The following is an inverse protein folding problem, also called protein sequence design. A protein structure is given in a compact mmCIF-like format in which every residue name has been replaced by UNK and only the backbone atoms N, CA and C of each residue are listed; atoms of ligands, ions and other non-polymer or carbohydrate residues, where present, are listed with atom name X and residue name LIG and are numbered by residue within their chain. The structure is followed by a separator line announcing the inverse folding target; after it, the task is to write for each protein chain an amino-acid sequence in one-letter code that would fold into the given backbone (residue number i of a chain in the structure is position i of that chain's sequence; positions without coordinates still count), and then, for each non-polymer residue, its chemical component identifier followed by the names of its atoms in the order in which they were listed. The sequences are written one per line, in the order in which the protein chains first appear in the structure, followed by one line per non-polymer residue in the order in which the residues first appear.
data_IF_017743799608
#
_entry.id   IF_017743799608
#
_cell.length_a   1.000
_cell.length_b   1.000
_cell.length_c   1.000
_cell.angle_alpha   90.00
_cell.angle_beta   90.00
_cell.angle_gamma   90.00
#
_symmetry.space_group_name_H-M   'P 1'
#
loop_
_entity.id
_entity.type
_entity.pdbx_description
1 polymer ?
#
# COMPACT_ATOMS: atom_id res chain seq x y z
N UNK A 1 -13.59 -1.73 -22.32
CA UNK A 1 -12.90 -1.41 -20.73
C UNK A 1 -13.78 -3.07 -20.24
N UNK A 2 -13.11 -4.07 -19.84
CA UNK A 2 -13.50 -4.95 -18.63
C UNK A 2 -13.24 -4.49 -17.29
N UNK A 3 -14.12 -5.11 -15.88
CA UNK A 3 -13.74 -5.06 -14.88
C UNK A 3 -12.33 -5.23 -14.09
N UNK A 4 -11.59 -6.35 -14.59
CA UNK A 4 -10.14 -6.02 -14.87
C UNK A 4 -9.15 -5.19 -15.16
N UNK A 5 -9.53 -4.70 -16.41
CA UNK A 5 -9.15 -3.56 -16.93
C UNK A 5 -9.06 -2.27 -15.88
N UNK A 6 -10.46 -2.09 -15.27
CA UNK A 6 -10.90 -0.91 -14.66
C UNK A 6 -10.26 -1.10 -13.22
N UNK A 7 -10.36 -2.18 -12.74
CA UNK A 7 -9.02 -2.14 -11.76
C UNK A 7 -7.60 -2.36 -11.49
N UNK A 8 -6.66 -2.15 -13.08
CA UNK A 8 -5.51 -2.45 -13.13
C UNK A 8 -5.57 -0.74 -13.41
N UNK A 9 -6.64 -0.05 -13.96
CA UNK A 9 -6.46 1.62 -14.24
C UNK A 9 -6.65 2.60 -12.94
N UNK A 10 -7.48 1.68 -12.24
CA UNK A 10 -7.46 2.23 -10.45
C UNK A 10 -6.01 2.15 -10.13
N UNK A 11 -5.62 0.70 -9.87
CA UNK A 11 -4.24 0.78 -9.33
C UNK A 11 -3.19 2.03 -9.75
N UNK A 12 -2.98 1.77 -11.71
CA UNK A 12 -2.52 2.35 -12.52
C UNK A 12 -2.12 4.02 -11.78
N UNK A 13 -3.43 4.64 -11.66
CA UNK A 13 -3.54 6.30 -11.67
C UNK A 13 -3.13 6.56 -9.97
N UNK A 14 -3.56 5.40 -8.90
CA UNK A 14 -2.69 5.50 -7.36
C UNK A 14 -0.96 6.05 -7.87
N UNK A 15 -0.85 5.08 -8.44
CA UNK A 15 0.87 4.72 -8.71
C UNK A 15 0.98 6.16 -8.94
N UNK A 16 0.72 6.19 -10.05
CA UNK A 16 1.12 7.89 -11.15
C UNK A 16 0.37 9.05 -10.22
N UNK A 17 -0.30 8.74 -9.19
CA UNK A 17 -0.81 9.87 -7.93
C UNK A 17 0.55 10.44 -7.23
N UNK A 18 0.78 9.02 -6.42
CA UNK A 18 2.03 9.24 -5.46
C UNK A 18 3.33 9.70 -6.41
N UNK A 19 3.93 9.15 -7.18
CA UNK A 19 5.11 9.56 -8.32
C UNK A 19 5.01 10.63 -8.21
N UNK A 20 4.25 11.35 -8.81
CA UNK A 20 3.51 13.18 -9.04
C UNK A 20 3.79 13.90 -7.79
N UNK A 21 3.13 13.44 -6.53
CA UNK A 21 3.43 14.12 -5.48
C UNK A 21 4.69 14.14 -4.30
N UNK A 22 5.60 12.58 -4.63
CA UNK A 22 6.60 12.58 -4.18
C UNK A 22 7.89 13.12 -4.94
N UNK A 23 6.84 13.91 -6.11
CA UNK A 23 8.32 14.90 -7.18
C UNK A 23 9.07 16.00 -6.42
N UNK A 24 10.24 16.20 -5.87
CA UNK A 24 10.97 17.20 -5.99
C UNK A 24 10.76 17.39 -4.03
N UNK A 25 10.50 16.34 -3.47
CA UNK A 25 10.28 16.34 -2.16
C UNK A 25 11.76 15.69 -1.27
N UNK A 26 12.26 16.25 -0.59
CA UNK A 26 13.15 16.30 0.46
C UNK A 26 12.56 15.25 1.31
N UNK A 27 14.18 14.13 2.26
CA UNK A 27 13.93 12.90 2.79
C UNK A 27 13.38 14.03 4.10
N UNK A 28 13.59 15.16 4.41
CA UNK A 28 12.99 15.97 5.55
C UNK A 28 11.43 16.09 5.43
N UNK A 29 11.17 16.22 3.84
CA UNK A 29 9.73 16.90 3.67
C UNK A 29 9.04 14.89 3.76
N UNK A 30 9.75 14.11 3.75
CA UNK A 30 8.88 12.74 3.69
C UNK A 30 9.01 12.25 4.75
N UNK A 31 9.68 12.56 5.67
CA UNK A 31 9.92 12.00 7.36
C UNK A 31 8.86 13.11 8.04
N UNK A 32 8.54 14.25 7.73
CA UNK A 32 8.03 15.24 7.90
C UNK A 32 6.36 14.55 8.95
N UNK A 33 6.31 15.32 9.57
CA UNK A 33 4.93 14.84 10.81
C UNK A 33 3.77 16.06 10.78
N UNK A 34 2.38 15.88 10.30
CA UNK A 34 1.69 17.17 10.78
C UNK A 34 1.70 17.74 12.45
N UNK A 35 1.57 16.21 13.14
CA UNK A 35 1.88 16.22 14.25
C UNK A 35 2.56 14.97 14.98
N UNK A 36 2.72 15.02 16.12
CA UNK A 36 3.74 13.79 16.34
C UNK A 36 3.10 12.11 16.54
N UNK A 37 1.73 12.33 16.91
CA UNK A 37 0.93 11.07 16.72
C UNK A 37 0.35 11.14 15.28
N UNK A 38 0.28 11.88 13.96
CA UNK A 38 -0.33 11.38 12.70
C UNK A 38 1.63 11.15 12.10
N UNK A 39 0.28 10.53 11.21
CA UNK A 39 1.35 9.59 9.73
C UNK A 39 2.33 11.00 8.83
N UNK A 40 3.69 10.49 8.47
CA UNK A 40 4.07 11.05 7.53
C UNK A 40 3.98 10.27 5.98
N UNK A 41 4.77 10.82 5.39
CA UNK A 41 4.48 10.48 3.70
C UNK A 41 5.08 9.15 3.87
N UNK A 42 6.48 9.10 4.64
CA UNK A 42 7.36 7.64 4.34
C UNK A 42 6.89 7.13 5.13
N UNK A 43 6.26 6.93 6.05
CA UNK A 43 5.43 5.68 7.07
C UNK A 43 3.92 5.31 5.81
N UNK A 44 3.48 6.71 5.18
CA UNK A 44 2.17 6.11 4.49
C UNK A 44 2.49 5.14 3.30
N UNK A 45 3.95 5.90 2.85
CA UNK A 45 4.13 4.79 1.92
C UNK A 45 4.62 3.89 1.65
N UNK A 46 5.53 3.21 3.08
CA UNK A 46 6.10 1.84 3.40
C UNK A 46 4.69 1.13 4.11
N UNK A 47 3.26 2.12 4.83
CA UNK A 47 2.16 1.10 4.78
C UNK A 47 1.52 0.59 3.81
N UNK A 48 1.06 1.50 2.39
CA UNK A 48 0.64 1.04 1.10
C UNK A 48 1.43 -0.13 0.86
N UNK A 49 2.53 -0.12 0.56
CA UNK A 49 3.09 -1.46 0.35
C UNK A 49 3.37 -2.63 1.11
N UNK A 50 3.41 -2.27 2.01
CA UNK A 50 2.36 -3.37 2.68
C UNK A 50 1.45 -4.27 2.88
N UNK A 51 -0.01 -3.55 2.83
CA UNK A 51 -1.11 -3.17 2.78
C UNK A 51 -1.28 -4.38 1.33
N UNK A 52 -0.70 -3.42 0.46
CA UNK A 52 -1.08 -4.35 -0.71
C UNK A 52 -0.27 -5.58 -0.87
N UNK A 53 0.45 -6.18 -0.45
CA UNK A 53 1.34 -7.41 -0.27
C UNK A 53 0.85 -8.50 0.60
N UNK A 54 0.60 -7.93 2.41
CA UNK A 54 -0.36 -8.57 2.74
C UNK A 54 -2.10 -8.80 2.10
N UNK A 55 -2.31 -7.82 1.35
CA UNK A 55 -4.14 -8.35 0.84
C UNK A 55 -4.39 -9.31 0.13
N UNK A 56 -2.99 -8.55 -1.12
CA UNK A 56 -3.28 -9.34 -2.66
C UNK A 56 -2.50 -10.88 -2.45
N UNK A 57 -1.16 -11.08 -2.00
CA UNK A 57 -0.71 -12.22 -1.73
C UNK A 57 -0.79 -12.85 -0.66
N UNK A 58 -0.76 -12.51 0.47
CA UNK A 58 -1.03 -13.48 2.11
C UNK A 58 -2.86 -13.14 1.83
N UNK A 59 -3.71 -12.64 1.71
CA UNK A 59 -5.34 -13.37 2.48
C UNK A 59 -5.69 -13.70 0.86
N UNK A 60 -6.02 -12.64 -0.26
CA UNK A 60 -6.90 -13.39 -1.44
C UNK A 60 -6.22 -14.20 -2.18
N UNK A 61 -4.77 -14.46 -2.15
CA UNK A 61 -4.78 -15.69 -2.85
C UNK A 61 -3.94 -16.78 -2.17
N UNK A 62 -3.60 -16.62 -1.02
CA UNK A 62 -3.51 -17.22 0.39
C UNK A 62 -1.60 -17.71 0.07
N UNK A 63 -0.91 -17.29 -0.61
CA UNK A 63 0.64 -17.33 -0.41
C UNK A 63 0.96 -16.83 0.54
N UNK A 64 2.72 -16.98 1.07
CA UNK A 64 3.17 -16.16 1.58
C UNK A 64 3.80 -14.77 0.49
N UNK A 65 3.86 -13.81 1.68
CA UNK A 65 4.01 -12.33 1.52
C UNK A 65 5.59 -12.33 1.01
N UNK A 66 5.55 -11.36 0.08
CA UNK A 66 7.29 -10.97 -0.79
C UNK A 66 7.48 -10.39 0.45
N UNK A 67 7.40 -9.40 1.21
CA UNK A 67 8.08 -9.09 2.68
C UNK A 67 9.11 -10.48 3.08
N UNK A 68 8.18 -11.52 3.72
CA UNK A 68 9.27 -12.46 3.74
C UNK A 68 9.67 -13.64 2.69
N UNK A 69 9.44 -13.52 1.66
CA UNK A 69 9.99 -14.09 0.30
C UNK A 69 11.20 -14.04 -0.31
N UNK A 70 10.98 -12.67 0.01
CA UNK A 70 11.96 -11.92 -0.85
C UNK A 70 12.81 -11.01 -0.17
N UNK A 71 12.88 -10.77 1.29
CA UNK A 71 13.67 -10.85 2.44
C UNK A 71 13.42 -9.30 2.61
N UNK A 72 12.35 -8.68 1.88
CA UNK A 72 12.20 -7.48 2.05
C UNK A 72 12.57 -6.46 3.46
N UNK A 73 11.72 -7.00 4.52
CA UNK A 73 12.58 -6.39 6.23
C UNK A 73 13.81 -6.38 6.00
N UNK A 74 14.45 -7.39 5.76
CA UNK A 74 16.11 -7.01 5.27
C UNK A 74 16.76 -6.29 4.87
N UNK A 75 15.65 -5.89 3.53
CA UNK A 75 16.43 -5.10 2.84
C UNK A 75 16.06 -3.13 3.08
N UNK A 76 14.83 -3.20 3.68
CA UNK A 76 14.30 -2.36 4.27
C UNK A 76 14.65 -1.71 5.46
N UNK A 77 15.50 -2.64 6.57
CA UNK A 77 16.04 -2.71 7.81
C UNK A 77 14.54 -2.56 9.00
N UNK A 78 14.10 -3.43 8.24
CA UNK A 78 12.96 -3.44 9.77
C UNK A 78 12.42 -5.03 9.85
N UNK A 79 11.64 -5.29 11.30
CA UNK A 79 11.37 -6.36 11.68
C UNK A 79 10.68 -7.22 10.38
N UNK A 80 10.88 -8.86 10.85
CA UNK A 80 10.03 -9.70 9.91
C UNK A 80 8.71 -9.58 10.06
N UNK A 81 8.47 -9.00 11.39
CA UNK A 81 6.98 -9.25 11.61
C UNK A 81 5.88 -7.81 11.79
N UNK A 82 7.20 -6.65 11.21
CA UNK A 82 6.83 -5.17 11.07
C UNK A 82 5.27 -5.50 10.34
N UNK A 83 4.17 -5.50 10.42
CA UNK A 83 2.50 -5.20 9.31
C UNK A 83 2.38 -4.06 8.75
N UNK A 84 3.77 -2.74 8.80
CA UNK A 84 3.62 -1.61 8.20
C UNK A 84 2.15 -1.15 8.97
N UNK A 85 1.72 -1.34 9.59
CA UNK A 85 0.46 -0.96 10.47
C UNK A 85 -0.07 -1.01 11.96
N UNK A 86 -1.03 -0.28 13.11
CA UNK A 86 -1.21 -0.72 13.85
C UNK A 86 -0.26 -0.25 15.18
N UNK A 87 0.78 0.80 14.47
CA UNK A 87 1.62 1.44 14.98
C UNK A 87 1.06 2.42 16.13
N UNK A 88 1.69 2.53 17.56
CA UNK A 88 1.37 2.92 18.73
C UNK A 88 2.06 4.83 18.21
N UNK A 89 1.21 5.87 18.87
CA UNK A 89 1.88 6.82 18.47
C UNK A 89 3.52 7.25 18.97
N UNK A 90 3.95 6.38 19.56
CA UNK A 90 4.91 6.72 19.93
C UNK A 90 6.02 6.34 19.00
N UNK A 91 5.93 4.96 18.39
CA UNK A 91 6.07 4.33 17.05
C UNK A 91 5.86 5.48 15.78
N UNK A 92 4.92 6.23 15.67
CA UNK A 92 4.29 6.94 14.79
C UNK A 92 5.29 8.19 14.97
N UNK A 93 5.69 8.50 15.62
CA UNK A 93 6.71 10.08 16.20
C UNK A 93 8.30 9.38 16.01
N UNK A 94 8.70 8.58 16.05
CA UNK A 94 9.79 7.65 15.97
C UNK A 94 9.82 7.16 14.70
N UNK A 95 9.29 7.32 13.82
CA UNK A 95 9.47 6.64 12.25
C UNK A 95 10.56 6.59 11.30
N UNK A 96 11.18 5.91 11.22
CA UNK A 96 12.28 6.61 10.56
C UNK A 96 11.66 6.21 9.04
N UNK A 97 11.60 6.66 7.97
CA UNK A 97 11.57 6.04 6.77
C UNK A 97 12.42 5.44 5.96
N UNK A 98 12.01 3.80 5.52
CA UNK A 98 13.74 3.23 5.03
C UNK A 98 13.90 4.32 3.98
N UNK A 99 14.94 3.78 3.15
CA UNK A 99 15.63 4.04 1.70
C UNK A 99 14.68 3.95 0.97
N UNK A 100 14.11 5.00 0.17
CA UNK A 100 13.51 5.04 -0.80
C UNK A 100 13.62 4.82 -2.22
N UNK A 101 14.62 4.49 -2.35
CA UNK A 101 14.65 4.16 -3.80
C UNK A 101 14.52 2.00 -3.46
N UNK A 102 14.89 1.51 -2.22
CA UNK A 102 14.17 0.04 -2.14
C UNK A 102 12.98 0.24 -1.78
N UNK A 103 12.52 1.35 -0.74
CA UNK A 103 11.22 1.13 -0.80
C UNK A 103 9.97 0.99 -2.13
N UNK A 104 10.80 2.40 -2.95
CA UNK A 104 9.69 1.97 -4.49
C UNK A 104 10.04 0.81 -5.36
N UNK A 105 11.24 0.01 -4.80
CA UNK A 105 11.26 -1.05 -5.71
C UNK A 105 10.51 -2.41 -5.00
N UNK A 106 10.14 -2.24 -3.64
CA UNK A 106 9.30 -3.02 -3.09
C UNK A 106 7.97 -2.84 -3.35
N UNK A 107 7.63 -1.81 -3.49
CA UNK A 107 6.63 -1.68 -3.92
C UNK A 107 6.23 -2.03 -5.46
N UNK A 108 7.24 -1.70 -6.31
CA UNK A 108 7.37 -2.31 -8.07
C UNK A 108 6.96 -3.81 -7.64
N UNK A 109 7.60 -4.26 -7.19
CA UNK A 109 7.54 -5.56 -7.38
C UNK A 109 6.46 -6.21 -6.53
N UNK A 110 5.77 -5.36 -5.30
CA UNK A 110 4.41 -5.89 -4.66
C UNK A 110 3.25 -5.94 -6.02
N UNK A 111 3.01 -4.50 -6.43
CA UNK A 111 3.05 -4.08 -7.83
C UNK A 111 2.22 -5.00 -8.85
N UNK A 112 4.15 -5.10 -9.10
CA UNK A 112 3.96 -6.58 -10.80
C UNK A 112 3.62 -7.80 -10.15
N UNK A 113 3.64 -8.42 -8.89
CA UNK A 113 3.02 -9.22 -8.47
C UNK A 113 0.87 -9.18 -8.24
N UNK A 114 0.50 -8.22 -8.19
CA UNK A 114 -0.84 -7.67 -8.02
C UNK A 114 -1.47 -7.52 -9.67
N UNK A 115 -0.34 -6.89 -10.37
CA UNK A 115 -1.08 -6.73 -11.93
C UNK A 115 -1.07 -8.12 -12.43
N UNK A 116 -0.17 -9.40 -12.55
CA UNK A 116 0.41 -10.44 -12.78
C UNK A 116 -0.91 -11.48 -12.25
N UNK A 117 -1.12 -11.27 -11.15
CA UNK A 117 -2.41 -12.06 -10.52
C UNK A 117 -3.81 -11.17 -11.53
N UNK A 118 -4.06 -10.65 -11.07
CA UNK A 118 -5.02 -9.55 -12.26
C UNK A 118 -5.08 -10.09 -13.54
N UNK A 119 -3.89 -10.52 -13.80
CA UNK A 119 -4.02 -10.87 -15.26
C UNK A 119 -4.59 -12.54 -15.78
N UNK A 120 -4.68 -13.19 -14.52
CA UNK A 120 -5.10 -14.46 -14.28
C UNK A 120 -6.69 -14.12 -14.75
N UNK A 121 -7.31 -13.43 -13.63
CA UNK A 121 -8.45 -13.27 -13.85
C UNK A 121 -9.68 -13.12 -14.81
N UNK A 122 -10.75 -14.28 -15.18
CA UNK A 122 -11.75 -13.60 -16.07
C UNK A 122 -12.90 -12.87 -14.79
N UNK A 123 -13.52 -11.66 -15.50
CA UNK A 123 -14.73 -10.92 -14.72
C UNK A 123 -15.12 -12.06 -13.71
N UNK A 124 -15.64 -13.31 -14.06
CA UNK A 124 -16.57 -14.20 -13.29
C UNK A 124 -15.93 -14.39 -11.86
N UNK A 125 -14.30 -14.79 -12.02
CA UNK A 125 -13.65 -15.20 -10.83
C UNK A 125 -13.55 -13.72 -10.21
N UNK A 126 -14.15 -12.38 -9.95
CA UNK A 126 -14.51 -11.59 -8.90
C UNK A 126 -15.04 -12.18 -7.85
N UNK A 127 -16.11 -12.79 -8.09
CA UNK A 127 -17.21 -13.28 -7.57
C UNK A 127 -17.00 -14.85 -6.77
N UNK A 128 -15.52 -15.36 -6.88
CA UNK A 128 -14.99 -16.12 -6.41
C UNK A 128 -15.02 -15.52 -4.57
N UNK A 129 -14.78 -16.72 -3.71
CA UNK A 129 -15.24 -15.60 -2.15
C UNK A 129 -13.64 -16.47 -1.58
N UNK A 130 -13.55 -15.21 -0.98
CA UNK A 130 -12.05 -15.71 -0.10
C UNK A 130 -11.90 -16.17 1.34
N UNK A 131 -11.44 -17.61 1.75
CA UNK A 131 -11.17 -17.61 2.93
C UNK A 131 -10.63 -16.54 3.90
N UNK A 132 -11.36 -16.46 5.10
CA UNK A 132 -10.86 -15.40 5.96
C UNK A 132 -9.73 -16.52 6.95
N UNK A 133 -9.51 -16.35 8.22
CA UNK A 133 -9.56 -16.90 9.63
C UNK A 133 -10.28 -16.59 10.58
N UNK A 134 -10.71 -17.93 11.22
CA UNK A 134 -11.84 -17.61 11.93
C UNK A 134 -12.15 -16.70 12.73
N UNK A 135 -13.53 -16.97 12.70
CA UNK A 135 -13.78 -15.23 14.02
C UNK A 135 -13.79 -14.09 13.17
N UNK A 136 -12.75 -14.04 11.91
CA UNK A 136 -12.91 -12.42 11.01
C UNK A 136 -14.46 -12.01 10.87
N UNK A 137 -14.73 -10.83 11.29
CA UNK A 137 -16.14 -10.41 10.82
C UNK A 137 -15.74 -9.09 9.97
N UNK A 138 -16.14 -9.60 8.54
CA UNK A 138 -16.63 -8.49 7.36
C UNK A 138 -18.17 -7.94 7.55
N UNK A 139 -17.74 -6.50 7.00
CA UNK A 139 -19.32 -6.06 7.07
C UNK A 139 -19.40 -6.14 5.80
N UNK A 140 -18.68 -6.52 4.79
CA UNK A 140 -19.23 -7.34 3.21
C UNK A 140 -18.79 -8.56 3.33
N UNK A 141 -19.25 -8.89 1.70
CA UNK A 141 -19.04 -10.48 2.02
C UNK A 141 -17.39 -10.14 1.07
N UNK A 142 -16.60 -11.70 1.55
CA UNK A 142 -14.89 -11.37 1.43
C UNK A 142 -15.18 -12.35 -0.28
N UNK A 143 -15.57 -11.54 -1.42
CA UNK A 143 -15.13 -12.18 -2.49
C UNK A 143 -13.70 -11.31 -2.80
N UNK A 144 -13.41 -11.38 -4.50
CA UNK A 144 -12.28 -11.33 -5.05
C UNK A 144 -12.71 -9.91 -5.45
N UNK A 145 -13.38 -9.86 -5.92
CA UNK A 145 -13.47 -8.42 -6.24
C UNK A 145 -13.83 -7.18 -5.23
N UNK A 146 -14.70 -7.57 -4.69
CA UNK A 146 -14.48 -6.27 -3.18
C UNK A 146 -12.75 -6.01 -2.73
N UNK A 147 -12.40 -7.31 -2.58
CA UNK A 147 -11.28 -7.21 -1.54
C UNK A 147 -10.07 -6.41 -2.64
N UNK A 148 -9.82 -6.80 -3.76
CA UNK A 148 -9.50 -5.85 -5.36
C UNK A 148 -9.74 -4.50 -4.99
N UNK A 149 -10.80 -4.00 -4.94
CA UNK A 149 -11.76 -2.92 -5.29
C UNK A 149 -10.87 -1.86 -3.64
N UNK A 150 -11.24 -2.70 -2.59
CA UNK A 150 -10.74 -2.33 -1.50
C UNK A 150 -9.19 -1.99 -1.73
N UNK A 151 -8.47 -2.59 -2.12
CA UNK A 151 -6.73 -2.67 -2.35
C UNK A 151 -6.65 -1.39 -3.53
N UNK A 152 -7.39 -1.13 -4.79
CA UNK A 152 -7.90 0.63 -4.95
C UNK A 152 -8.16 1.38 -4.30
N UNK A 153 -9.40 0.90 -3.71
CA UNK A 153 -9.55 2.54 -2.92
C UNK A 153 -8.73 2.74 -1.92
N UNK A 154 -7.88 1.67 -1.38
CA UNK A 154 -6.42 2.12 -0.26
C UNK A 154 -5.59 2.84 -0.99
N UNK A 155 -4.82 2.48 -1.73
CA UNK A 155 -3.81 2.89 -2.59
C UNK A 155 -4.45 4.45 -3.07
N UNK A 156 -5.32 5.08 -3.40
CA UNK A 156 -5.92 6.18 -3.93
C UNK A 156 -6.64 7.28 -2.85
N UNK A 157 -6.96 6.60 -1.67
CA UNK A 157 -7.23 7.01 -0.32
C UNK A 157 -6.32 7.80 0.03
N UNK A 158 -4.75 6.50 0.27
CA UNK A 158 -3.63 7.00 1.12
C UNK A 158 -2.94 8.58 -0.13
N UNK A 159 -3.08 8.11 -1.50
CA UNK A 159 -2.14 8.83 -2.65
C UNK A 159 -2.78 10.30 -1.97
N UNK A 160 -4.23 10.39 -2.10
CA UNK A 160 -4.73 11.60 -1.39
C UNK A 160 -4.39 12.09 -0.06
N UNK A 161 -3.69 11.30 0.78
CA UNK A 161 -3.42 11.58 2.05
C UNK A 161 -2.02 12.11 2.03
N UNK A 162 -1.33 11.92 0.97
CA UNK A 162 -0.19 11.99 0.85
C UNK A 162 0.05 13.43 -0.10
N UNK A 163 -0.83 13.69 -0.62
CA UNK A 163 -1.31 14.79 -1.50
C UNK A 163 -1.49 16.10 -0.28
N UNK A 164 -2.35 15.49 0.66
CA UNK A 164 -2.97 16.60 1.47
C UNK A 164 -1.62 17.10 2.34
N UNK A 165 -0.73 16.11 2.96
CA UNK A 165 0.54 16.33 3.96
C UNK A 165 1.21 17.38 3.22
N UNK A 166 1.76 16.75 1.81
CA UNK A 166 2.42 17.29 1.11
C UNK A 166 2.01 18.95 0.80
N UNK A 167 0.80 19.59 0.89
CA UNK A 167 0.42 20.53 0.53
C UNK A 167 0.53 21.52 1.99
N UNK A 168 -0.01 20.39 3.38
CA UNK A 168 0.62 21.30 4.75
C UNK A 168 1.98 21.58 4.55
N UNK A 169 2.77 20.83 4.38
CA UNK A 169 4.46 21.09 4.10
C UNK A 169 5.10 22.03 3.21
N UNK A 170 4.44 21.79 1.84
CA UNK A 170 5.09 23.19 1.31
C UNK A 170 4.28 24.31 0.30
N UNK A 171 2.87 24.37 1.39
CA UNK A 171 1.93 25.08 0.32
C UNK A 171 1.37 25.15 -1.33
N UNK A 172 1.73 26.05 -1.85
CA UNK A 172 1.76 26.51 -3.30
C UNK A 172 3.19 26.23 -3.80
N UNK A 173 4.42 25.94 -2.96
CA UNK A 173 5.27 25.36 -3.30
C UNK A 173 5.72 24.55 -4.34
N UNK A 174 6.75 24.19 -5.33
CA UNK A 174 6.54 23.11 -6.06
C UNK A 174 7.84 22.37 -5.87
#
# INVERSE_FOLDING_TARGET
MDSIQLLKNGLDSATKNVERTLDGLTMEEINWHPRPDANSIGLILFHMARAEDSLINGLIQGKNQLWETAEWYKKLGKAVDDGGAHYSAEQVENFVTPDMVKLKEYSDAVRKQTLAYLDTLTPAKLDDKVTFPEGSKMPFEPIVGILVSLTVNHAVGHAGEISYIRGLKRGMDK
#
